data_IF_545716631542
#
_entry.id   IF_545716631542
#
_cell.length_a   1.000
_cell.length_b   1.000
_cell.length_c   1.000
_cell.angle_alpha   90.00
_cell.angle_beta   90.00
_cell.angle_gamma   90.00
#
_symmetry.space_group_name_H-M   'P 1'
#
loop_
_entity.id
_entity.type
_entity.pdbx_description
1 polymer ?
#
# COMPACT_ATOMS: atom_id res chain seq x y z
N UNK A 1 -39.19 42.62 38.33
CA UNK A 1 -40.03 41.72 37.48
C UNK A 1 -38.97 41.03 36.46
N UNK A 2 -38.11 39.95 36.83
CA UNK A 2 -36.63 39.19 35.66
C UNK A 2 -37.80 38.08 35.08
N UNK A 3 -37.97 38.22 33.88
CA UNK A 3 -38.86 36.63 33.03
C UNK A 3 -37.14 35.62 33.25
N UNK A 4 -37.40 34.47 33.24
CA UNK A 4 -36.34 33.43 33.16
C UNK A 4 -36.10 33.57 32.17
N UNK A 5 -35.09 33.33 31.03
CA UNK A 5 -34.74 32.83 30.01
C UNK A 5 -34.60 31.39 29.96
N UNK A 6 -35.24 30.53 29.51
CA UNK A 6 -35.31 29.56 28.90
C UNK A 6 -34.23 28.93 28.11
N UNK A 7 -33.05 28.50 28.68
CA UNK A 7 -32.30 27.91 27.65
C UNK A 7 -32.78 26.54 27.60
N UNK A 8 -33.38 26.24 26.20
CA UNK A 8 -33.59 25.06 25.91
C UNK A 8 -32.55 24.05 24.82
N UNK A 9 -31.76 23.18 25.69
CA UNK A 9 -30.65 23.00 25.07
C UNK A 9 -31.40 21.56 24.57
N UNK A 10 -31.49 21.44 23.03
CA UNK A 10 -32.19 20.23 22.63
C UNK A 10 -30.42 19.19 22.83
N UNK A 11 -30.77 18.32 23.92
CA UNK A 11 -29.31 17.38 23.95
C UNK A 11 -29.30 16.53 22.36
N UNK A 12 -28.32 16.57 21.60
CA UNK A 12 -28.99 15.68 20.52
C UNK A 12 -29.40 14.36 20.57
N UNK A 13 -30.33 13.99 19.83
CA UNK A 13 -31.25 12.46 19.84
C UNK A 13 -30.17 11.39 19.82
N UNK A 14 -30.15 10.57 21.07
CA UNK A 14 -29.46 9.51 20.49
C UNK A 14 -29.91 8.45 19.44
N UNK A 15 -28.93 8.40 18.66
CA UNK A 15 -28.85 7.90 17.25
C UNK A 15 -29.31 6.34 17.67
N UNK A 16 -30.47 5.80 17.86
CA UNK A 16 -30.91 4.27 17.93
C UNK A 16 -29.91 3.81 17.21
N UNK A 17 -29.25 2.52 17.41
CA UNK A 17 -28.67 1.25 16.68
C UNK A 17 -29.09 1.34 15.26
N UNK A 18 -28.73 1.44 14.27
CA UNK A 18 -29.24 1.02 12.97
C UNK A 18 -29.87 0.04 12.58
N UNK A 19 -30.90 -0.13 11.81
CA UNK A 19 -31.98 -1.53 11.77
C UNK A 19 -31.11 -1.59 10.38
N UNK A 20 -29.79 -2.21 9.70
CA UNK A 20 -29.30 -2.43 9.24
C UNK A 20 -27.41 -2.57 9.09
N UNK A 21 -26.88 -3.26 8.39
CA UNK A 21 -25.89 -4.16 7.97
C UNK A 21 -25.41 -4.07 6.70
N UNK A 22 -25.58 -3.47 5.83
CA UNK A 22 -25.71 -4.13 4.62
C UNK A 22 -24.27 -3.04 4.10
N UNK A 23 -23.97 -2.05 4.63
CA UNK A 23 -22.53 -1.61 4.50
C UNK A 23 -21.37 -2.11 4.87
N UNK A 24 -21.62 -2.84 5.54
CA UNK A 24 -20.46 -3.85 6.47
C UNK A 24 -20.27 -5.05 5.33
N UNK A 25 -20.69 -5.20 4.32
CA UNK A 25 -21.20 -6.47 3.00
C UNK A 25 -20.09 -5.02 2.12
N UNK A 26 -20.30 -4.15 1.58
CA UNK A 26 -19.40 -3.26 0.86
C UNK A 26 -18.15 -3.06 1.35
N UNK A 27 -17.94 -3.08 2.47
CA UNK A 27 -16.66 -3.17 3.54
C UNK A 27 -15.16 -4.18 3.05
N UNK A 28 -16.58 -5.66 3.56
CA UNK A 28 -16.14 -6.60 2.90
C UNK A 28 -15.43 -6.98 1.39
N UNK A 29 -16.39 -6.41 0.50
CA UNK A 29 -16.36 -6.45 -0.99
C UNK A 29 -14.73 -5.29 -1.13
N UNK A 30 -14.40 -4.34 -0.15
CA UNK A 30 -13.70 -3.62 -0.06
C UNK A 30 -12.11 -4.38 0.33
N UNK A 31 -11.99 -4.90 1.55
CA UNK A 31 -11.60 -6.30 2.32
C UNK A 31 -10.95 -6.90 0.67
N UNK A 32 -11.70 -7.75 0.30
CA UNK A 32 -11.13 -8.88 -0.54
C UNK A 32 -10.39 -8.40 -1.64
N UNK A 33 -10.83 -7.12 -2.50
CA UNK A 33 -10.33 -6.34 -2.98
C UNK A 33 -8.60 -5.99 -2.59
N UNK A 34 -8.46 -5.03 -1.58
CA UNK A 34 -6.99 -5.18 -1.17
C UNK A 34 -6.79 -6.17 -1.41
N UNK A 35 -6.93 -7.59 -0.57
CA UNK A 35 -6.58 -9.28 -0.69
C UNK A 35 -5.95 -9.53 -2.17
N UNK A 36 -7.19 -9.24 -2.68
CA UNK A 36 -6.82 -9.66 -4.00
C UNK A 36 -5.45 -8.75 -4.76
N UNK A 37 -5.28 -7.88 -4.53
CA UNK A 37 -4.22 -6.36 -5.45
C UNK A 37 -2.99 -7.11 -4.66
N UNK A 38 -2.63 -7.16 -3.51
CA UNK A 38 -1.67 -8.08 -2.92
C UNK A 38 -1.31 -8.91 -3.11
N UNK A 39 -2.13 -9.99 -3.36
CA UNK A 39 -2.20 -11.23 -3.90
C UNK A 39 -1.47 -11.07 -5.66
N UNK A 40 -1.82 -10.27 -6.40
CA UNK A 40 -1.59 -10.51 -7.69
C UNK A 40 -0.05 -9.50 -8.01
N UNK A 41 -0.27 -8.35 -6.82
CA UNK A 41 1.39 -7.78 -7.02
C UNK A 41 2.76 -8.80 -7.01
N UNK A 42 2.61 -9.75 -5.65
CA UNK A 42 3.96 -10.44 -4.87
C UNK A 42 3.68 -11.79 -5.75
N UNK A 43 2.96 -12.38 -6.52
CA UNK A 43 3.68 -13.28 -7.18
C UNK A 43 4.86 -13.61 -8.36
N UNK A 44 4.86 -12.22 -8.90
CA UNK A 44 6.39 -12.31 -9.92
C UNK A 44 7.60 -12.25 -8.32
N UNK A 45 7.58 -12.03 -7.21
CA UNK A 45 8.74 -11.81 -6.47
C UNK A 45 8.78 -13.43 -5.88
N UNK A 46 7.81 -14.44 -5.71
CA UNK A 46 8.26 -15.42 -5.44
C UNK A 46 8.60 -16.27 -6.42
N UNK A 47 7.95 -16.28 -8.01
CA UNK A 47 8.47 -17.05 -8.64
C UNK A 47 9.83 -16.09 -9.06
N UNK A 48 10.31 -15.30 -8.80
CA UNK A 48 11.73 -14.81 -9.64
C UNK A 48 12.34 -15.98 -9.73
N UNK A 49 12.66 -16.70 -8.82
CA UNK A 49 14.00 -17.51 -9.01
C UNK A 49 13.29 -18.52 -10.44
N UNK A 50 12.31 -19.11 -10.62
CA UNK A 50 11.93 -20.06 -11.21
C UNK A 50 11.78 -19.31 -12.89
N UNK A 51 11.18 -18.07 -12.99
CA UNK A 51 11.32 -17.44 -13.86
C UNK A 51 12.29 -17.09 -14.73
N UNK A 52 13.62 -16.40 -13.18
CA UNK A 52 14.81 -16.28 -14.06
C UNK A 52 15.68 -17.45 -14.72
N UNK A 53 15.55 -19.22 -13.78
CA UNK A 53 15.99 -19.57 -14.06
C UNK A 53 15.42 -20.54 -15.68
N UNK A 54 14.32 -20.15 -15.96
CA UNK A 54 13.53 -20.47 -17.06
C UNK A 54 13.86 -19.61 -18.31
N UNK A 55 13.77 -18.24 -18.35
CA UNK A 55 14.19 -17.02 -19.31
C UNK A 55 15.51 -17.08 -19.61
N UNK A 56 16.45 -17.01 -18.72
CA UNK A 56 17.60 -16.59 -18.62
C UNK A 56 17.60 -14.96 -17.94
N UNK A 57 16.62 -14.51 -17.18
CA UNK A 57 17.09 -12.75 -17.11
C UNK A 57 18.25 -12.79 -16.05
N UNK A 58 18.76 -11.72 -16.33
CA UNK A 58 19.53 -10.64 -15.26
C UNK A 58 19.15 -10.18 -14.01
N UNK A 59 19.76 -9.83 -13.31
CA UNK A 59 19.06 -9.46 -11.77
C UNK A 59 18.55 -7.85 -12.95
N UNK A 60 19.35 -7.01 -13.76
CA UNK A 60 18.80 -5.44 -14.28
C UNK A 60 17.28 -6.31 -14.70
N UNK A 61 17.45 -6.88 -15.50
CA UNK A 61 16.27 -7.24 -16.33
C UNK A 61 14.79 -7.73 -14.89
N UNK A 62 15.11 -8.30 -14.13
CA UNK A 62 14.26 -8.38 -12.76
C UNK A 62 13.85 -6.68 -12.32
N UNK A 63 14.85 -6.18 -12.19
CA UNK A 63 14.65 -4.99 -11.56
C UNK A 63 13.85 -3.78 -12.95
N UNK A 64 13.99 -4.42 -14.24
CA UNK A 64 13.06 -3.33 -14.73
C UNK A 64 11.89 -4.27 -15.20
N UNK A 65 11.55 -5.38 -14.87
CA UNK A 65 10.13 -5.86 -14.67
C UNK A 65 9.94 -5.18 -13.13
N UNK A 66 9.96 -4.84 -12.28
CA UNK A 66 9.52 -4.91 -11.12
C UNK A 66 9.54 -2.96 -10.69
N UNK A 67 10.66 -2.49 -12.00
CA UNK A 67 10.37 -1.07 -12.09
C UNK A 67 8.89 -0.38 -12.56
N UNK A 68 8.95 -1.36 -13.78
CA UNK A 68 7.94 -0.78 -14.64
C UNK A 68 6.87 -1.26 -14.06
N UNK A 69 6.25 -1.92 -13.28
CA UNK A 69 5.14 -1.95 -11.94
C UNK A 69 5.26 -0.66 -11.11
N UNK A 70 5.92 -0.16 -10.50
CA UNK A 70 6.01 1.14 -9.68
C UNK A 70 6.25 2.38 -10.80
N UNK A 71 6.75 2.51 -11.69
CA UNK A 71 6.34 3.58 -12.41
C UNK A 71 4.71 3.73 -12.93
N UNK A 72 4.61 2.35 -13.56
CA UNK A 72 2.82 2.98 -13.75
C UNK A 72 2.31 3.19 -12.65
N UNK A 73 2.42 2.69 -11.47
CA UNK A 73 1.27 2.50 -9.95
C UNK A 73 1.59 4.24 -9.79
N UNK A 74 2.94 4.93 -9.74
CA UNK A 74 2.92 6.12 -9.32
C UNK A 74 2.17 7.46 -10.49
N UNK A 75 2.72 7.32 -11.32
CA UNK A 75 1.18 7.57 -12.90
C UNK A 75 0.31 7.60 -12.43
N UNK A 76 -0.48 6.26 -12.41
CA UNK A 76 -1.56 6.37 -12.10
C UNK A 76 -2.19 6.82 -10.56
N UNK A 77 -1.58 7.08 -9.57
CA UNK A 77 -1.89 7.76 -8.33
C UNK A 77 -2.27 9.17 -8.20
N UNK A 78 -1.51 10.11 -9.53
CA UNK A 78 -1.44 10.92 -9.85
C UNK A 78 -3.30 11.52 -10.46
N UNK A 79 -3.74 10.19 -11.38
CA UNK A 79 -4.76 10.53 -12.19
C UNK A 79 -5.82 9.85 -11.18
N UNK A 80 -6.19 8.25 -10.56
CA UNK A 80 -7.06 7.85 -10.20
C UNK A 80 -8.22 7.95 -9.24
N UNK A 81 -7.59 9.21 -8.77
CA UNK A 81 -8.89 9.73 -8.14
C UNK A 81 -9.87 10.42 -8.69
N UNK A 82 -8.92 11.14 -9.59
CA UNK A 82 -9.51 12.12 -10.61
C UNK A 82 -10.71 11.05 -11.60
N UNK A 83 -10.28 10.03 -12.12
CA UNK A 83 -10.69 9.21 -13.18
C UNK A 83 -11.93 8.65 -12.12
N UNK A 84 -11.94 7.89 -10.90
CA UNK A 84 -12.72 7.87 -10.07
C UNK A 84 -13.85 8.38 -9.98
N UNK A 85 -14.02 9.87 -9.60
CA UNK A 85 -14.80 10.79 -9.60
C UNK A 85 -15.11 11.49 -10.82
N UNK A 86 -14.58 10.98 -11.61
CA UNK A 86 -15.49 11.74 -13.39
C UNK A 86 -16.37 10.26 -13.52
N UNK A 87 -15.72 8.97 -13.31
CA UNK A 87 -16.56 7.79 -13.70
C UNK A 87 -17.41 7.51 -13.11
N UNK A 88 -17.16 7.42 -11.54
CA UNK A 88 -18.17 7.05 -10.60
C UNK A 88 -17.82 5.96 -10.08
N UNK A 89 -17.45 5.67 -8.16
CA UNK A 89 -17.38 4.25 -7.78
C UNK A 89 -17.25 3.47 -8.44
N UNK A 90 -18.22 2.61 -8.85
CA UNK A 90 -18.97 1.58 -9.56
C UNK A 90 -18.31 1.19 -10.26
N UNK A 91 -18.26 2.16 -11.36
CA UNK A 91 -18.00 1.23 -12.47
C UNK A 91 -15.81 1.82 -12.61
N UNK A 92 -15.72 3.24 -12.53
CA UNK A 92 -14.21 3.56 -12.01
C UNK A 92 -13.52 2.30 -11.36
N UNK A 93 -14.09 1.77 -10.20
CA UNK A 93 -13.82 0.79 -9.29
C UNK A 93 -13.87 -0.90 -10.32
N UNK A 94 -14.48 -1.00 -11.10
CA UNK A 94 -14.58 -2.06 -11.96
C UNK A 94 -13.98 -1.95 -13.07
N UNK A 95 -14.06 -0.86 -13.31
CA UNK A 95 -12.60 -0.78 -15.01
C UNK A 95 -11.41 -0.85 -14.87
N UNK A 96 -11.06 -0.15 -13.12
CA UNK A 96 -9.70 -0.26 -12.30
C UNK A 96 -9.37 -1.72 -12.31
N UNK A 97 -10.27 -2.63 -11.92
CA UNK A 97 -10.17 -4.04 -11.51
C UNK A 97 -10.11 -4.89 -12.64
N UNK A 98 -10.45 -4.52 -13.19
CA UNK A 98 -10.40 -5.52 -14.86
C UNK A 98 -9.31 -5.44 -15.45
N UNK A 99 -8.92 -3.70 -15.50
CA UNK A 99 -7.62 -3.99 -15.60
C UNK A 99 -6.46 -4.35 -15.34
N UNK A 100 -6.36 -4.53 -13.99
CA UNK A 100 -5.18 -5.34 -13.10
C UNK A 100 -5.69 -6.92 -13.47
N UNK A 101 -6.60 -7.42 -13.55
CA UNK A 101 -6.72 -8.81 -13.50
C UNK A 101 -6.40 -8.98 -14.56
N UNK A 102 -7.00 -8.34 -15.53
CA UNK A 102 -6.56 -8.78 -16.89
C UNK A 102 -4.88 -8.74 -17.43
N UNK A 103 -4.81 -7.84 -16.69
CA UNK A 103 -2.85 -7.65 -16.46
C UNK A 103 -2.32 -8.64 -15.74
N UNK A 104 -2.89 -9.37 -14.56
CA UNK A 104 -2.20 -10.27 -13.86
C UNK A 104 -2.07 -11.40 -14.67
N UNK A 105 -3.23 -11.85 -15.55
CA UNK A 105 -3.61 -12.82 -16.02
C UNK A 105 -2.21 -12.35 -17.62
N UNK A 106 -2.17 -11.73 -17.92
CA UNK A 106 -1.49 -11.54 -19.29
C UNK A 106 0.05 -11.91 -18.83
N UNK A 107 0.40 -11.54 -17.86
CA UNK A 107 1.71 -12.11 -16.97
C UNK A 107 2.11 -13.66 -17.43
N UNK A 108 0.99 -14.05 -17.92
CA UNK A 108 0.65 -16.06 -18.44
C UNK A 108 1.64 -16.25 -19.70
N UNK A 109 1.06 -14.99 -20.75
CA UNK A 109 1.00 -15.15 -21.87
C UNK A 109 2.53 -13.98 -22.31
N UNK A 110 3.20 -13.56 -21.18
CA UNK A 110 4.44 -12.35 -21.68
C UNK A 110 4.91 -13.03 -22.77
N UNK A 111 5.83 -14.14 -22.61
CA UNK A 111 6.42 -14.77 -23.47
C UNK A 111 6.06 -14.78 -24.93
N UNK A 112 4.60 -14.88 -25.48
CA UNK A 112 4.00 -15.06 -26.28
C UNK A 112 3.90 -13.68 -27.09
N UNK A 113 3.12 -12.44 -26.46
CA UNK A 113 3.73 -11.28 -27.26
C UNK A 113 4.72 -10.31 -26.93
N UNK A 114 5.60 -11.10 -26.32
CA UNK A 114 6.62 -9.98 -25.63
C UNK A 114 7.69 -9.31 -26.95
N UNK A 115 7.94 -10.46 -27.78
CA UNK A 115 8.43 -9.91 -29.10
C UNK A 115 8.03 -8.58 -29.86
N UNK A 116 6.33 -8.46 -29.84
CA UNK A 116 5.74 -7.71 -30.24
C UNK A 116 6.34 -6.48 -29.15
N UNK A 117 5.93 -6.53 -28.58
CA UNK A 117 6.58 -5.32 -27.24
C UNK A 117 7.93 -4.93 -26.77
N UNK A 118 8.65 -5.97 -27.57
CA UNK A 118 10.04 -5.72 -27.54
C UNK A 118 10.36 -4.78 -28.86
N UNK A 119 9.76 -5.51 -30.03
CA UNK A 119 9.92 -4.29 -31.35
C UNK A 119 9.77 -2.94 -31.13
N UNK A 120 8.33 -2.60 -30.43
CA UNK A 120 7.54 -1.08 -30.34
C UNK A 120 8.61 -0.68 -29.58
N UNK A 121 9.11 -1.30 -28.49
CA UNK A 121 10.18 -0.39 -26.98
C UNK A 121 11.51 -0.11 -28.12
N UNK A 122 11.85 -0.95 -28.89
CA UNK A 122 13.07 -0.80 -29.81
C UNK A 122 13.08 0.67 -31.09
N UNK A 123 11.72 0.97 -31.04
CA UNK A 123 11.06 2.14 -31.85
C UNK A 123 12.55 3.09 -31.18
N UNK A 124 11.88 3.43 -29.54
CA UNK A 124 12.16 4.55 -28.64
C UNK A 124 13.77 3.85 -28.45
N UNK A 125 14.50 3.21 -28.94
CA UNK A 125 15.92 2.80 -28.50
C UNK A 125 16.17 2.00 -27.30
N UNK A 126 14.68 1.19 -26.81
CA UNK A 126 14.81 0.43 -25.40
C UNK A 126 14.98 -1.01 -26.21
N UNK A 127 16.08 -1.87 -25.82
CA UNK A 127 16.37 -2.73 -26.21
C UNK A 127 16.64 -3.95 -24.94
N UNK A 128 14.90 -4.52 -25.23
CA UNK A 128 15.09 -5.45 -23.96
C UNK A 128 14.91 -7.01 -24.61
N UNK A 129 15.04 -8.28 -24.32
CA UNK A 129 14.16 -9.85 -24.70
C UNK A 129 13.07 -9.77 -24.39
N UNK A 130 12.65 -10.54 -25.45
CA UNK A 130 11.33 -10.59 -25.40
C UNK A 130 10.75 -10.67 -24.16
N UNK A 131 11.05 -11.91 -23.42
CA UNK A 131 10.00 -12.27 -22.17
C UNK A 131 10.14 -11.12 -21.41
N UNK A 132 11.16 -10.92 -21.09
CA UNK A 132 11.50 -8.78 -20.04
C UNK A 132 10.39 -8.30 -20.64
N UNK A 133 10.17 -7.79 -21.99
CA UNK A 133 9.33 -6.55 -22.64
C UNK A 133 8.27 -6.95 -22.55
N UNK A 134 7.92 -8.26 -22.57
CA UNK A 134 6.32 -8.71 -22.18
C UNK A 134 5.88 -8.58 -20.62
N UNK A 135 6.87 -9.36 -19.74
CA UNK A 135 6.49 -9.02 -18.35
C UNK A 135 6.18 -7.65 -17.70
N UNK A 136 7.72 -6.58 -18.63
CA UNK A 136 7.67 -5.05 -18.42
C UNK A 136 6.03 -4.80 -18.78
N UNK A 137 5.78 -5.44 -19.69
CA UNK A 137 3.92 -4.45 -20.27
C UNK A 137 2.75 -4.77 -19.39
N UNK A 138 3.07 -5.89 -19.20
CA UNK A 138 1.98 -7.15 -18.15
C UNK A 138 1.73 -5.85 -16.76
N UNK A 139 3.37 -5.87 -16.48
CA UNK A 139 3.77 -5.05 -14.99
C UNK A 139 2.74 -4.05 -14.97
N UNK A 140 3.24 -2.74 -15.89
CA UNK A 140 2.70 -2.22 -16.70
C UNK A 140 1.27 -1.74 -16.27
N UNK A 141 0.91 -2.55 -16.99
CA UNK A 141 -0.59 -2.38 -17.03
C UNK A 141 -1.76 -3.10 -15.78
N UNK A 142 -0.81 -3.90 -14.62
CA UNK A 142 -0.70 -3.97 -13.41
C UNK A 142 -1.10 -2.69 -12.71
N UNK A 143 0.18 -2.13 -12.62
CA UNK A 143 0.47 -1.35 -11.81
C UNK A 143 -0.30 0.47 -12.07
N UNK A 144 -1.23 0.47 -13.47
CA UNK A 144 -2.50 1.24 -13.83
C UNK A 144 -3.43 0.85 -13.37
N UNK A 145 -3.79 -0.55 -13.42
CA UNK A 145 -5.05 -0.58 -12.49
C UNK A 145 -4.92 -0.83 -10.93
N UNK A 146 -3.83 -1.18 -10.41
CA UNK A 146 -4.04 -1.65 -9.48
C UNK A 146 -3.66 -0.06 -8.23
N UNK A 147 -3.20 1.06 -9.10
CA UNK A 147 -3.19 2.38 -8.54
C UNK A 147 -4.49 3.20 -8.31
N UNK A 148 -5.52 2.57 -8.58
CA UNK A 148 -7.26 3.38 -8.23
C UNK A 148 -7.86 2.09 -7.00
N UNK A 149 -6.81 1.38 -6.81
CA UNK A 149 -7.55 0.22 -5.57
C UNK A 149 -7.90 1.32 -4.23
N UNK A 150 -7.11 1.80 -3.69
CA UNK A 150 -7.20 2.58 -2.79
C UNK A 150 -8.15 3.61 -2.65
N UNK A 151 -7.63 4.98 -3.63
CA UNK A 151 -8.54 5.90 -3.87
C UNK A 151 -10.07 5.84 -3.91
N UNK A 152 -10.35 4.84 -4.70
CA UNK A 152 -11.79 3.75 -4.86
C UNK A 152 -12.41 3.81 -3.32
N UNK A 153 -11.38 3.04 -2.76
CA UNK A 153 -12.03 1.97 -1.21
C UNK A 153 -12.31 3.30 -0.37
N UNK A 154 -11.46 3.90 -0.44
CA UNK A 154 -11.49 5.42 0.62
C UNK A 154 -12.77 6.06 -0.07
N UNK A 155 -13.30 6.30 -1.31
CA UNK A 155 -14.60 7.25 -1.52
C UNK A 155 -15.70 6.55 -1.14
N UNK A 156 -15.28 5.04 -1.58
CA UNK A 156 -16.36 4.02 -1.65
C UNK A 156 -17.26 4.07 0.18
N UNK A 157 -16.20 4.12 1.40
CA UNK A 157 -16.19 4.07 2.52
C UNK A 157 -16.57 5.55 2.80
N UNK A 158 -16.03 6.69 1.90
CA UNK A 158 -16.98 8.23 2.67
C UNK A 158 -18.68 7.95 2.28
N UNK A 159 -18.56 7.46 0.97
CA UNK A 159 -20.29 7.49 0.69
C UNK A 159 -21.18 6.45 1.43
N UNK A 160 -20.53 5.18 1.98
CA UNK A 160 -21.37 3.91 2.67
C UNK A 160 -21.27 4.14 4.35
N UNK A 161 -20.59 5.23 4.80
CA UNK A 161 -20.19 4.93 6.48
C UNK A 161 -20.51 6.60 6.90
N UNK A 162 -20.82 6.41 7.95
CA UNK A 162 -20.81 7.68 8.54
C UNK A 162 -19.64 8.23 9.47
N UNK A 163 -19.20 9.48 9.91
CA UNK A 163 -17.78 9.73 9.84
C UNK A 163 -17.27 9.10 11.25
N UNK A 164 -17.50 8.50 12.27
CA UNK A 164 -17.55 7.59 13.03
C UNK A 164 -17.41 5.94 12.70
N UNK A 165 -17.67 5.98 11.82
CA UNK A 165 -16.98 4.67 11.43
C UNK A 165 -16.19 4.40 10.16
N UNK A 166 -15.95 5.62 9.54
CA UNK A 166 -14.59 5.36 8.75
C UNK A 166 -13.70 4.84 8.75
N UNK A 167 -13.07 5.06 10.19
CA UNK A 167 -11.54 4.76 10.34
C UNK A 167 -11.81 3.34 10.72
N UNK A 168 -12.78 3.08 11.30
CA UNK A 168 -12.94 1.49 11.17
C UNK A 168 -12.81 0.20 9.94
N UNK A 169 -13.81 1.41 8.96
CA UNK A 169 -13.94 0.37 7.80
C UNK A 169 -12.85 0.68 6.83
N UNK A 170 -12.03 2.14 6.87
CA UNK A 170 -10.79 2.01 6.54
C UNK A 170 -9.58 0.87 7.04
N UNK A 171 -9.74 0.51 8.15
CA UNK A 171 -8.73 -0.22 8.68
C UNK A 171 -8.95 -1.54 8.55
N UNK A 172 -10.79 -1.78 8.06
CA UNK A 172 -10.46 -3.55 7.93
C UNK A 172 -10.46 -3.54 6.36
N UNK A 173 -10.67 -2.99 5.81
CA UNK A 173 -10.31 -2.94 3.69
C UNK A 173 -8.54 -3.14 3.95
N UNK A 174 -8.07 -1.88 4.74
CA UNK A 174 -6.54 -2.10 4.64
C UNK A 174 -6.21 -3.23 5.25
N UNK A 175 -6.86 -3.89 6.45
CA UNK A 175 -5.86 -5.52 6.79
C UNK A 175 -5.90 -6.44 5.80
N UNK A 176 -7.08 -6.29 4.56
CA UNK A 176 -6.92 -7.24 3.68
C UNK A 176 -5.73 -7.22 2.84
N UNK A 177 -4.88 -6.17 2.66
CA UNK A 177 -3.44 -6.33 2.16
C UNK A 177 -2.59 -7.27 2.65
N UNK A 178 -2.85 -7.08 4.46
CA UNK A 178 -1.90 -7.69 5.56
C UNK A 178 -2.00 -9.57 5.28
N UNK A 179 -3.50 -9.57 4.76
CA UNK A 179 -3.90 -11.06 4.18
C UNK A 179 -3.55 -11.56 2.90
N UNK A 180 -3.73 -10.42 1.71
CA UNK A 180 -3.37 -11.17 0.93
C UNK A 180 -1.69 -11.24 0.76
N UNK A 181 -1.23 -10.38 1.66
CA UNK A 181 0.24 -11.16 1.94
C UNK A 181 1.26 -12.17 2.50
N UNK A 182 0.25 -12.59 3.51
CA UNK A 182 0.01 -13.74 4.07
C UNK A 182 -0.33 -14.73 3.07
N UNK A 183 -1.47 -14.80 2.68
CA UNK A 183 -1.78 -15.82 1.78
C UNK A 183 -1.23 -16.21 0.15
N UNK A 184 -0.41 -15.22 -0.37
CA UNK A 184 0.41 -15.62 -1.18
C UNK A 184 1.46 -16.15 -1.19
N UNK A 185 2.43 -16.49 -0.30
CA UNK A 185 3.24 -17.49 0.16
C UNK A 185 2.64 -18.70 0.08
N UNK A 186 1.28 -18.83 0.70
CA UNK A 186 0.87 -20.22 1.05
C UNK A 186 0.31 -20.90 -0.83
N UNK A 187 -0.60 -19.72 -1.21
CA UNK A 187 -1.48 -20.29 -2.45
C UNK A 187 -0.23 -20.31 -3.86
N UNK A 188 0.76 -19.43 -4.04
CA UNK A 188 1.53 -19.34 -5.27
C UNK A 188 2.02 -20.42 -5.62
N UNK A 189 3.04 -20.46 -4.41
CA UNK A 189 4.07 -21.29 -4.49
C UNK A 189 3.46 -23.02 -4.80
N UNK A 190 2.54 -23.69 -4.31
CA UNK A 190 1.58 -24.92 -4.29
C UNK A 190 1.21 -24.78 -5.86
N UNK A 191 0.22 -23.65 -6.32
CA UNK A 191 -0.17 -23.28 -8.00
C UNK A 191 1.10 -23.61 -8.07
N UNK A 192 1.96 -23.06 -8.39
CA UNK A 192 3.03 -23.09 -9.50
C UNK A 192 3.99 -24.58 -9.38
N UNK A 193 3.82 -25.17 -8.22
CA UNK A 193 4.87 -26.30 -8.18
C UNK A 193 3.96 -27.91 -9.04
N UNK A 194 2.67 -27.44 -8.63
CA UNK A 194 1.44 -28.63 -8.90
C UNK A 194 1.28 -27.86 -10.72
N UNK A 195 1.36 -27.20 -11.04
CA UNK A 195 0.02 -26.83 -12.58
C UNK A 195 1.58 -25.71 -13.11
N UNK A 196 2.40 -25.42 -13.07
CA UNK A 196 3.32 -24.21 -12.99
C UNK A 196 2.93 -23.20 -13.37
N UNK A 197 4.64 -22.13 -13.27
CA UNK A 197 4.18 -20.80 -12.82
C UNK A 197 3.36 -19.85 -13.76
N UNK A 198 2.88 -20.15 -14.87
CA UNK A 198 1.37 -19.76 -15.66
C UNK A 198 0.20 -19.89 -15.34
N UNK A 199 -0.02 -20.83 -14.51
CA UNK A 199 -1.26 -21.09 -13.69
C UNK A 199 -1.61 -20.07 -12.68
N UNK A 200 -0.32 -19.62 -12.21
CA UNK A 200 0.17 -19.05 -10.44
C UNK A 200 -0.71 -17.53 -11.34
N UNK A 201 -0.74 -17.10 -12.49
CA UNK A 201 -0.91 -15.49 -12.45
C UNK A 201 -2.68 -15.69 -13.51
N UNK A 202 -2.29 -16.91 -13.65
CA UNK A 202 -3.86 -16.80 -14.16
C UNK A 202 -5.01 -17.18 -13.14
N UNK A 203 -4.87 -17.98 -12.41
CA UNK A 203 -5.65 -17.95 -10.95
C UNK A 203 -5.45 -17.06 -10.28
N UNK A 204 -4.48 -15.98 -9.80
CA UNK A 204 -4.76 -15.06 -8.91
C UNK A 204 -5.75 -13.48 -9.82
N UNK A 205 -5.26 -13.54 -11.27
CA UNK A 205 -5.64 -12.25 -11.87
C UNK A 205 -7.63 -13.28 -11.85
N UNK A 206 -7.40 -14.56 -12.04
CA UNK A 206 -8.79 -15.00 -12.41
C UNK A 206 -9.47 -14.17 -11.10
N UNK A 207 -9.36 -14.55 -10.03
CA UNK A 207 -9.73 -14.12 -8.46
C UNK A 207 -10.35 -12.71 -8.46
N UNK A 208 -9.58 -11.66 -9.41
CA UNK A 208 -9.83 -10.68 -9.86
C UNK A 208 -11.09 -10.49 -10.61
N UNK A 209 -11.54 -11.21 -11.25
CA UNK A 209 -12.68 -11.43 -12.32
C UNK A 209 -13.98 -11.93 -11.65
N UNK A 210 -13.72 -12.69 -10.77
CA UNK A 210 -14.42 -13.56 -10.06
C UNK A 210 -15.05 -12.28 -8.82
N UNK A 211 -14.34 -11.69 -8.19
CA UNK A 211 -14.45 -10.20 -7.52
C UNK A 211 -15.60 -9.54 -8.30
N UNK A 212 -15.15 -9.42 -9.92
CA UNK A 212 -15.74 -8.35 -10.77
C UNK A 212 -17.21 -8.65 -10.61
N UNK A 213 -17.57 -9.62 -11.06
CA UNK A 213 -18.76 -10.29 -10.89
C UNK A 213 -19.74 -10.04 -9.81
N UNK A 214 -18.88 -10.69 -8.64
CA UNK A 214 -19.45 -10.30 -6.90
C UNK A 214 -20.03 -8.47 -7.21
N UNK A 215 -19.34 -7.44 -7.62
CA UNK A 215 -18.92 -6.01 -7.46
C UNK A 215 -20.29 -5.55 -8.08
N UNK A 216 -20.41 -5.88 -9.33
CA UNK A 216 -21.32 -5.18 -9.93
C UNK A 216 -22.75 -5.20 -10.02
N UNK A 217 -23.70 -6.73 -9.51
CA UNK A 217 -24.40 -6.47 -9.04
C UNK A 217 -24.77 -6.14 -7.48
N UNK A 218 -23.62 -6.59 -6.61
CA UNK A 218 -23.84 -6.01 -5.11
C UNK A 218 -23.93 -4.35 -4.91
N UNK A 219 -22.39 -3.92 -5.42
CA UNK A 219 -22.39 -2.62 -5.29
C UNK A 219 -23.67 -1.42 -6.09
N UNK A 220 -24.09 -0.17 -5.06
CA UNK A 220 -24.71 0.66 -5.84
C UNK A 220 -25.05 1.35 -4.90
N UNK A 221 -25.23 2.63 -5.45
CA UNK A 221 -25.03 4.07 -4.21
C UNK A 221 -26.46 3.79 -3.21
N UNK A 222 -25.84 3.95 -1.49
CA UNK A 222 -26.40 4.07 -0.53
C UNK A 222 -27.80 4.35 -0.87
N UNK A 223 -28.14 5.54 -1.56
CA UNK A 223 -30.02 6.06 -1.72
C UNK A 223 -30.60 5.30 -2.35
N UNK A 224 -30.28 4.71 -3.40
CA UNK A 224 -31.03 3.97 -4.52
C UNK A 224 -30.66 1.77 -4.06
N UNK A 225 -29.89 2.06 -3.20
CA UNK A 225 -29.61 0.51 -3.25
C UNK A 225 -31.17 -0.35 -2.40
N UNK A 226 -31.25 -1.20 -3.04
CA UNK A 226 -32.76 -1.92 -2.64
C UNK A 226 -32.50 -2.95 -1.25
N UNK A 227 -30.98 -3.11 -1.03
CA UNK A 227 -30.76 -3.58 0.06
C UNK A 227 -30.46 -2.89 1.51
N UNK A 228 -30.68 -1.56 1.24
CA UNK A 228 -30.45 -0.71 2.15
C UNK A 228 -31.49 0.02 2.91
N UNK A 229 -32.00 -0.44 4.26
CA UNK A 229 -33.45 -0.42 4.95
C UNK A 229 -33.12 1.54 4.92
N UNK A 230 -34.42 1.97 5.50
CA UNK A 230 -34.28 3.65 5.33
C UNK A 230 -33.62 3.86 6.75
N UNK A 231 -33.91 3.24 7.86
CA UNK A 231 -33.22 3.46 8.93
C UNK A 231 -31.68 3.46 8.40
N UNK A 232 -31.21 2.26 7.93
CA UNK A 232 -29.38 2.33 7.06
C UNK A 232 -29.16 3.70 6.69
N UNK A 233 -30.21 4.20 5.80
CA UNK A 233 -29.90 5.29 4.99
C UNK A 233 -29.74 6.15 5.87
N UNK A 234 -30.59 6.53 6.89
CA UNK A 234 -30.99 7.35 7.48
C UNK A 234 -29.30 7.83 8.24
N UNK A 235 -28.97 6.63 8.77
CA UNK A 235 -28.06 6.59 10.12
C UNK A 235 -26.33 6.53 8.94
N UNK A 236 -26.28 6.21 7.54
CA UNK A 236 -25.17 6.84 6.51
C UNK A 236 -25.25 8.31 6.27
N UNK A 237 -26.04 8.38 6.33
CA UNK A 237 -26.55 9.90 6.55
C UNK A 237 -26.17 10.91 7.17
N UNK A 238 -26.05 10.42 8.57
CA UNK A 238 -26.56 11.36 10.08
C UNK A 238 -25.46 12.33 10.10
N UNK A 239 -24.32 11.97 9.25
CA UNK A 239 -22.99 13.65 9.36
C UNK A 239 -23.69 14.27 8.72
N UNK A 240 -23.64 15.46 9.38
CA UNK A 240 -23.81 17.07 8.65
C UNK A 240 -22.58 16.76 7.58
N UNK A 241 -22.87 17.32 6.06
CA UNK A 241 -21.89 17.91 4.81
C UNK A 241 -21.01 18.32 4.98
N UNK A 242 -19.88 18.22 4.52
CA UNK A 242 -18.72 18.50 4.53
C UNK A 242 -19.04 19.72 3.75
N UNK A 243 -18.49 20.80 4.30
CA UNK A 243 -18.23 22.14 3.17
C UNK A 243 -17.56 21.67 1.86
N UNK A 244 -17.80 21.77 1.38
CA UNK A 244 -16.81 22.16 -0.17
C UNK A 244 -15.89 22.65 0.08
N UNK A 245 -14.44 22.54 0.84
CA UNK A 245 -13.34 23.30 1.24
C UNK A 245 -12.15 22.37 -0.08
N UNK A 246 -12.34 22.54 -1.20
CA UNK A 246 -11.48 22.37 -1.88
C UNK A 246 -9.73 23.15 -1.59
N UNK A 247 -8.73 22.48 -1.70
CA UNK A 247 -7.64 23.01 -1.05
C UNK A 247 -6.66 22.93 -2.16
N UNK A 248 -6.10 23.68 -2.96
CA UNK A 248 -5.33 23.40 -4.04
C UNK A 248 -4.26 22.71 -3.64
N UNK A 249 -3.98 21.94 -4.42
CA UNK A 249 -2.53 21.10 -4.57
C UNK A 249 -1.36 21.98 -4.66
N UNK A 250 -1.15 22.53 -5.17
CA UNK A 250 0.08 23.96 -5.46
C UNK A 250 0.56 24.36 -4.08
N UNK A 251 -0.54 24.94 -3.21
CA UNK A 251 -0.61 25.48 -2.03
C UNK A 251 0.35 24.62 -0.77
N UNK A 252 -0.36 22.94 -0.85
CA UNK A 252 0.29 22.05 0.06
C UNK A 252 1.51 21.94 -0.40
N UNK A 253 2.53 22.00 -1.40
CA UNK A 253 3.47 21.52 -1.79
C UNK A 253 4.79 23.09 -1.23
N UNK A 254 3.61 24.20 -1.16
CA UNK A 254 4.79 25.26 -1.06
C UNK A 254 5.16 24.69 0.97
N UNK A 255 4.35 24.04 1.47
CA UNK A 255 4.71 23.76 3.05
C UNK A 255 5.49 22.76 3.52
N UNK A 256 6.93 22.51 4.04
CA UNK A 256 7.79 22.14 4.53
C UNK A 256 7.57 20.72 5.07
N UNK A 257 6.04 20.77 6.08
CA UNK A 257 5.78 19.91 6.19
C UNK A 257 5.08 18.64 5.45
N UNK A 258 4.60 18.91 4.45
CA UNK A 258 4.38 18.16 3.00
C UNK A 258 5.67 17.30 2.47
N UNK A 259 6.58 18.23 2.46
CA UNK A 259 8.04 17.40 2.20
C UNK A 259 8.19 16.48 3.65
N UNK A 260 8.20 17.03 4.43
CA UNK A 260 8.47 15.93 5.52
C UNK A 260 8.01 14.50 5.35
N UNK A 261 6.17 14.58 5.41
CA UNK A 261 5.55 13.36 4.81
C UNK A 261 6.05 12.63 3.80
N UNK A 262 6.53 13.76 2.78
CA UNK A 262 6.61 12.52 1.74
C UNK A 262 8.31 12.16 1.46
N UNK A 263 9.03 12.99 2.07
CA UNK A 263 10.31 12.07 2.02
C UNK A 263 10.50 10.84 3.23
N UNK A 264 9.31 10.75 4.11
CA UNK A 264 9.50 10.09 5.35
C UNK A 264 8.60 8.49 4.10
N UNK A 265 7.93 9.09 3.79
CA UNK A 265 7.66 7.81 2.03
C UNK A 265 8.42 7.50 1.55
N UNK A 266 9.43 8.22 1.20
CA UNK A 266 10.30 8.42 -0.67
C UNK A 266 11.32 7.07 0.65
N UNK A 267 11.68 7.75 1.41
CA UNK A 267 12.67 7.30 2.03
C UNK A 267 12.65 5.52 2.71
N UNK A 268 11.14 5.23 3.05
CA UNK A 268 11.30 4.07 3.86
C UNK A 268 9.75 3.03 3.20
N UNK A 269 9.19 3.82 2.41
CA UNK A 269 8.29 2.75 1.60
C UNK A 269 9.14 2.10 0.66
N UNK A 270 10.19 2.18 -0.15
CA UNK A 270 11.53 2.04 -0.71
C UNK A 270 11.75 0.26 0.54
N UNK A 271 11.82 0.41 1.07
CA UNK A 271 12.43 -0.71 2.05
C UNK A 271 11.13 -1.68 2.24
N UNK A 272 9.90 -1.75 1.84
CA UNK A 272 8.59 -2.47 1.83
C UNK A 272 8.59 -3.33 0.86
N UNK A 273 9.01 -2.17 -0.26
CA UNK A 273 8.71 -2.84 -1.81
C UNK A 273 10.09 -3.74 -2.03
N UNK A 274 11.07 -3.59 -1.51
CA UNK A 274 12.60 -4.40 -1.19
C UNK A 274 11.74 -6.00 -0.74
N UNK A 275 11.47 -6.00 0.63
CA UNK A 275 10.72 -7.08 0.84
C UNK A 275 9.55 -8.04 0.44
N UNK A 276 8.63 -7.45 -0.33
CA UNK A 276 8.10 -8.05 -0.83
C UNK A 276 8.50 -8.73 -2.34
N UNK A 277 9.79 -7.94 -2.82
CA UNK A 277 9.52 -8.49 -4.53
C UNK A 277 11.25 -9.09 -3.94
N UNK A 278 12.12 -8.69 -3.39
CA UNK A 278 13.60 -9.13 -3.28
C UNK A 278 13.65 -10.40 -1.92
N UNK A 279 13.07 -10.38 -1.21
CA UNK A 279 13.24 -11.02 0.11
C UNK A 279 13.62 -12.86 -0.58
N UNK A 280 12.12 -13.02 -1.22
CA UNK A 280 11.86 -14.70 -1.48
C UNK A 280 13.15 -14.69 -2.11
N UNK A 281 13.98 -14.26 -2.78
CA UNK A 281 15.51 -14.42 -3.84
C UNK A 281 16.29 -14.39 -3.00
N UNK A 282 16.56 -13.51 -1.99
CA UNK A 282 17.51 -13.39 -0.70
C UNK A 282 17.21 -14.86 -0.08
N UNK A 283 16.38 -15.47 0.29
CA UNK A 283 15.97 -16.96 0.86
C UNK A 283 16.70 -17.64 -0.03
N UNK A 284 16.16 -17.62 -0.73
CA UNK A 284 16.74 -18.59 -2.06
C UNK A 284 18.61 -18.80 -2.53
N UNK A 285 18.30 -17.98 -2.56
CA UNK A 285 20.07 -17.84 -2.84
C UNK A 285 21.12 -18.32 -1.43
N UNK A 286 20.62 -17.77 -0.70
CA UNK A 286 21.59 -18.13 0.92
C UNK A 286 21.66 -19.14 1.30
N UNK A 287 19.86 -19.72 1.29
CA UNK A 287 19.62 -21.16 2.40
C UNK A 287 19.13 -22.47 1.58
N UNK A 288 19.30 -21.75 0.29
CA UNK A 288 18.78 -23.16 -0.93
C UNK A 288 17.30 -23.30 -0.37
N UNK A 289 16.04 -22.19 -0.44
CA UNK A 289 14.80 -22.44 -0.23
C UNK A 289 14.60 -22.80 -1.57
N UNK A 290 13.71 -23.71 -1.58
CA UNK A 290 12.98 -24.09 -2.80
C UNK A 290 11.54 -23.29 -2.46
N UNK A 291 10.97 -23.28 -3.63
CA UNK A 291 9.50 -22.25 -3.73
C UNK A 291 8.47 -23.21 -3.00
N UNK A 292 8.57 -24.59 -2.88
CA UNK A 292 7.69 -25.39 -1.85
C UNK A 292 7.90 -25.01 -0.42
N UNK A 293 8.99 -24.75 -0.14
CA UNK A 293 9.65 -24.49 1.32
C UNK A 293 9.47 -23.31 1.75
N UNK A 294 9.21 -22.13 0.99
CA UNK A 294 9.71 -20.64 1.39
C UNK A 294 8.42 -20.29 1.88
N UNK A 295 7.00 -20.41 2.25
CA UNK A 295 5.90 -20.43 2.78
C UNK A 295 5.73 -20.24 4.14
N UNK A 296 6.87 -20.89 4.88
CA UNK A 296 6.70 -20.89 6.57
C UNK A 296 7.65 -19.28 6.90
N UNK A 297 9.25 -19.12 6.16
CA UNK A 297 9.93 -17.85 6.09
C UNK A 297 8.72 -16.71 5.83
N UNK A 298 8.66 -16.66 5.31
CA UNK A 298 7.74 -15.52 4.51
C UNK A 298 6.30 -15.00 5.38
N UNK A 299 5.21 -16.26 5.71
CA UNK A 299 4.38 -16.01 6.40
C UNK A 299 5.08 -15.60 8.19
N UNK A 300 5.96 -16.43 8.35
CA UNK A 300 6.60 -15.65 9.71
C UNK A 300 6.71 -14.18 9.78
N UNK A 301 7.62 -13.92 8.02
CA UNK A 301 7.69 -12.15 8.26
C UNK A 301 7.00 -11.21 8.61
N UNK A 302 5.61 -11.91 7.38
CA UNK A 302 4.57 -11.22 7.57
C UNK A 302 3.61 -10.60 8.84
N UNK A 303 3.92 -11.89 9.53
CA UNK A 303 3.02 -11.98 11.02
C UNK A 303 3.52 -11.32 12.16
N UNK A 304 4.87 -10.96 12.12
CA UNK A 304 5.41 -10.41 13.21
C UNK A 304 5.75 -8.97 12.48
N UNK A 305 5.31 -8.54 11.40
CA UNK A 305 5.65 -7.19 10.16
C UNK A 305 3.57 -6.76 10.74
N UNK A 306 3.05 -7.38 10.79
CA UNK A 306 1.34 -7.30 11.21
C UNK A 306 1.23 -6.71 12.99
N UNK A 307 1.89 -7.70 13.11
CA UNK A 307 2.27 -7.62 15.37
C UNK A 307 3.08 -5.95 15.06
N UNK A 308 4.13 -5.69 14.37
CA UNK A 308 4.45 -4.10 14.23
C UNK A 308 3.58 -3.22 14.16
N UNK A 309 3.05 -3.23 13.61
CA UNK A 309 1.81 -2.44 12.82
C UNK A 309 1.27 -1.75 14.28
N UNK A 310 0.24 -2.84 14.88
CA UNK A 310 -0.51 -2.25 16.19
C UNK A 310 0.84 -1.76 17.00
N UNK A 311 2.23 -2.52 17.20
CA UNK A 311 2.89 -2.13 18.21
C UNK A 311 3.24 -0.36 17.91
N UNK A 312 3.61 -0.55 17.12
CA UNK A 312 4.17 0.87 16.63
C UNK A 312 3.05 2.22 17.21
N UNK A 313 1.66 2.19 16.55
CA UNK A 313 0.70 2.95 17.02
C UNK A 313 0.75 2.94 18.75
N UNK A 314 0.72 1.69 18.80
CA UNK A 314 0.24 1.77 20.81
C UNK A 314 1.41 2.42 21.26
N UNK A 315 2.98 2.46 21.07
CA UNK A 315 4.22 2.97 21.40
C UNK A 315 4.01 4.44 21.81
N UNK A 316 3.57 5.06 20.50
CA UNK A 316 3.58 6.59 19.98
C UNK A 316 1.59 6.82 21.16
N UNK A 317 0.64 6.16 21.20
CA UNK A 317 -0.52 6.60 21.85
C UNK A 317 -0.02 6.32 23.46
N UNK A 318 0.72 5.45 23.74
CA UNK A 318 0.85 5.17 25.01
C UNK A 318 1.70 6.33 25.75
N UNK A 319 2.68 6.97 24.60
CA UNK A 319 3.21 8.25 25.20
C UNK A 319 2.59 9.14 25.51
N UNK A 320 2.09 9.64 24.56
CA UNK A 320 0.81 10.50 24.56
C UNK A 320 0.22 10.67 25.90
N UNK A 321 -0.74 9.15 25.84
CA UNK A 321 -1.52 9.00 27.65
C UNK A 321 -0.58 9.70 28.46
N UNK A 322 0.63 8.90 28.49
CA UNK A 322 2.09 9.82 29.50
C UNK A 322 2.55 11.01 30.16
N UNK A 323 1.53 11.80 28.90
CA UNK A 323 1.75 13.51 28.68
C UNK A 323 3.16 14.13 28.46
N UNK A 324 3.90 12.98 27.37
CA UNK A 324 4.77 13.03 26.60
C UNK A 324 4.05 13.98 25.16
N UNK A 325 4.61 15.58 24.81
CA UNK A 325 4.18 16.15 24.32
C UNK A 325 4.59 15.16 22.39
N UNK A 326 2.89 15.70 21.47
CA UNK A 326 2.93 14.87 20.14
C UNK A 326 4.39 15.06 19.45
N UNK A 327 5.13 15.98 19.56
CA UNK A 327 6.56 15.71 18.60
C UNK A 327 6.93 15.16 19.39
N UNK A 328 7.18 14.74 20.56
CA UNK A 328 8.28 13.91 21.48
C UNK A 328 7.83 12.69 21.49
N UNK A 329 6.49 12.08 21.34
CA UNK A 329 6.19 10.71 21.51
C UNK A 329 6.56 10.44 19.96
N UNK A 330 5.80 11.38 18.93
CA UNK A 330 5.46 10.94 17.71
C UNK A 330 7.14 9.99 17.08
N UNK A 331 8.01 11.12 17.29
CA UNK A 331 9.53 11.01 16.79
C UNK A 331 10.54 9.56 17.66
N UNK A 332 10.03 9.46 18.90
CA UNK A 332 10.53 8.79 20.05
C UNK A 332 10.24 7.48 19.04
N UNK A 333 8.68 7.43 18.78
CA UNK A 333 8.42 5.69 18.51
C UNK A 333 8.63 5.98 16.86
N UNK A 334 8.76 6.66 15.71
CA UNK A 334 10.05 6.72 14.53
C UNK A 334 10.77 6.01 15.09
N UNK A 335 11.74 7.03 16.00
CA UNK A 335 13.48 6.41 16.67
C UNK A 335 13.65 5.12 16.81
N UNK A 336 12.73 4.51 17.78
CA UNK A 336 12.71 3.31 17.96
C UNK A 336 11.99 1.96 16.92
N UNK A 337 11.26 2.40 15.91
CA UNK A 337 11.09 2.14 14.46
C UNK A 337 12.75 1.98 13.91
N UNK A 338 12.87 2.97 13.37
CA UNK A 338 14.61 3.39 13.13
C UNK A 338 15.50 2.33 13.51
N UNK A 339 15.93 2.69 14.83
CA UNK A 339 16.73 1.68 15.91
C UNK A 339 16.45 0.02 15.06
N UNK A 340 15.39 -0.52 15.62
CA UNK A 340 14.90 -1.61 15.19
C UNK A 340 14.98 -2.49 13.95
N UNK A 341 14.95 -1.69 12.88
CA UNK A 341 15.48 -2.15 11.40
C UNK A 341 17.16 -2.25 11.37
N UNK A 342 17.83 -1.41 11.89
CA UNK A 342 19.18 -1.66 12.12
C UNK A 342 20.08 -3.27 12.15
N UNK A 343 19.53 -3.85 13.21
CA UNK A 343 19.70 -5.36 13.05
C UNK A 343 19.70 -6.16 11.67
N UNK A 344 19.13 -5.55 10.38
CA UNK A 344 18.84 -6.42 9.33
C UNK A 344 19.68 -6.35 8.31
N UNK A 345 21.05 -5.04 8.79
CA UNK A 345 22.42 -5.36 8.24
C UNK A 345 23.16 -6.90 8.59
N UNK A 346 22.79 -7.38 9.48
CA UNK A 346 23.15 -9.27 9.54
C UNK A 346 22.52 -10.05 9.13
N UNK A 347 21.84 -9.88 8.72
CA UNK A 347 20.76 -10.93 8.05
C UNK A 347 21.55 -11.46 6.86
N UNK A 348 22.24 -11.00 6.21
CA UNK A 348 22.78 -11.25 5.09
C UNK A 348 23.88 -12.22 5.15
N UNK A 349 24.74 -12.46 6.45
CA UNK A 349 25.73 -12.70 7.16
C UNK A 349 24.94 -13.87 8.04
N UNK A 350 23.66 -14.18 8.51
CA UNK A 350 23.40 -15.29 9.08
C UNK A 350 23.83 -16.52 8.96
N UNK A 351 23.83 -17.38 9.57
CA UNK A 351 24.20 -18.92 9.06
C UNK A 351 22.71 -19.51 9.02
N UNK A 352 22.04 -19.01 10.20
CA UNK A 352 20.79 -20.03 10.26
C UNK A 352 19.82 -19.43 9.76
N UNK A 353 19.08 -20.05 8.52
CA UNK A 353 17.67 -19.55 8.05
C UNK A 353 16.74 -18.60 9.05
N UNK A 354 16.23 -19.27 10.07
CA UNK A 354 15.33 -18.72 11.30
C UNK A 354 15.91 -17.42 11.99
N UNK A 355 17.20 -17.37 11.57
CA UNK A 355 17.91 -15.81 12.43
C UNK A 355 17.91 -14.81 11.32
N UNK A 356 18.10 -15.04 10.20
CA UNK A 356 17.62 -14.07 9.22
C UNK A 356 15.95 -13.84 8.61
N UNK A 357 14.98 -15.40 8.76
CA UNK A 357 14.05 -14.90 9.23
C UNK A 357 13.37 -13.91 9.95
N UNK A 358 13.91 -13.78 11.13
CA UNK A 358 13.31 -13.10 12.48
C UNK A 358 14.19 -11.86 12.04
N UNK A 359 15.15 -11.61 11.90
CA UNK A 359 16.11 -9.82 11.37
C UNK A 359 15.11 -9.21 10.51
N UNK A 360 14.58 -10.43 9.78
CA UNK A 360 13.83 -9.34 8.39
C UNK A 360 12.70 -9.07 8.92
N UNK A 361 11.86 -10.29 9.53
CA UNK A 361 10.45 -10.01 10.20
C UNK A 361 10.66 -8.63 11.29
N UNK A 362 11.63 -8.44 11.90
CA UNK A 362 11.52 -7.56 13.38
C UNK A 362 11.36 -6.12 12.32
N UNK A 363 12.74 -6.16 11.04
CA UNK A 363 12.72 -4.86 10.29
C UNK A 363 11.07 -4.32 9.83
N UNK A 364 10.31 -5.28 9.12
CA UNK A 364 9.01 -5.33 8.47
C UNK A 364 8.28 -5.07 9.67
N UNK A 365 8.26 -5.46 10.83
CA UNK A 365 7.26 -4.71 11.85
C UNK A 365 7.42 -3.56 12.07
N UNK A 366 9.09 -3.29 12.13
CA UNK A 366 9.64 -2.04 12.22
C UNK A 366 9.07 -1.18 11.43
N UNK A 367 9.35 -1.89 9.99
CA UNK A 367 8.52 -0.71 9.07
C UNK A 367 7.08 -0.67 8.82
N UNK A 368 5.99 -1.19 9.34
CA UNK A 368 4.71 -1.34 9.67
C UNK A 368 4.30 -0.06 10.68
N UNK A 369 5.55 -0.14 12.10
CA UNK A 369 5.31 0.97 12.92
C UNK A 369 5.74 2.47 12.53
N UNK A 370 6.51 2.42 12.06
CA UNK A 370 6.82 3.32 11.38
C UNK A 370 5.83 4.42 10.54
N UNK A 371 5.35 3.63 9.40
CA UNK A 371 4.15 4.09 8.38
C UNK A 371 2.95 4.66 9.17
N UNK A 372 2.87 3.29 10.12
CA UNK A 372 1.79 4.18 11.03
C UNK A 372 1.65 5.49 11.63
N UNK A 373 2.97 5.58 12.10
CA UNK A 373 3.15 7.03 12.84
C UNK A 373 3.40 7.95 11.28
N UNK A 374 4.08 7.43 10.63
CA UNK A 374 4.05 8.55 9.21
C UNK A 374 2.64 9.12 8.91
N UNK A 375 1.30 8.21 8.69
CA UNK A 375 0.57 8.64 8.67
C UNK A 375 -0.27 9.62 9.49
N UNK A 376 -0.14 9.42 10.84
CA UNK A 376 -0.63 10.53 12.23
C UNK A 376 0.38 11.87 11.52
N UNK A 377 1.66 11.87 11.53
CA UNK A 377 2.15 12.85 11.26
C UNK A 377 1.46 14.36 10.28
N UNK A 378 1.40 13.75 9.22
CA UNK A 378 -0.11 14.23 7.99
C UNK A 378 -1.21 14.65 8.64
N UNK A 379 -2.08 13.43 9.80
CA UNK A 379 -3.01 14.06 10.50
C UNK A 379 -3.17 14.90 12.05
N UNK A 380 -1.46 15.16 12.34
CA UNK A 380 -1.31 16.16 13.35
C UNK A 380 -1.10 17.76 12.76
N UNK A 381 -0.69 17.21 11.67
CA UNK A 381 0.37 18.86 11.08
C UNK A 381 -0.82 19.49 10.34
N UNK A 382 -1.51 18.92 9.48
CA UNK A 382 -2.66 19.53 8.82
C UNK A 382 -4.14 18.88 8.95
N UNK A 383 -5.23 20.37 8.50
CA UNK A 383 -6.77 20.37 8.37
C UNK A 383 -7.28 19.14 8.20
N UNK A 384 -8.27 18.51 8.48
CA UNK A 384 -8.65 16.90 7.73
C UNK A 384 -8.87 16.94 6.15
N UNK A 385 -8.99 18.29 5.66
CA UNK A 385 -9.98 18.55 4.13
C UNK A 385 -8.32 18.09 3.35
N UNK A 386 -7.23 18.67 3.75
CA UNK A 386 -5.64 18.39 3.19
C UNK A 386 -5.05 17.44 3.64
N UNK A 387 -5.07 16.32 4.90
CA UNK A 387 -4.50 14.91 4.99
C UNK A 387 -4.97 14.04 4.01
N UNK A 388 -5.52 13.59 3.05
CA UNK A 388 -5.75 13.07 1.94
C UNK A 388 -5.22 13.34 0.60
N UNK A 389 -4.63 14.71 0.25
CA UNK A 389 -4.24 14.99 -0.50
C UNK A 389 -2.81 14.95 -0.10
N UNK A 390 -1.95 15.22 1.25
CA UNK A 390 -0.96 15.25 1.34
C UNK A 390 -0.51 13.81 1.41
N UNK A 391 -0.90 12.80 1.97
CA UNK A 391 -0.80 11.59 1.87
C UNK A 391 -0.72 10.87 0.31
N UNK A 392 -1.52 11.49 -0.45
CA UNK A 392 -1.47 11.13 -1.64
C UNK A 392 -0.31 11.46 -2.00
N UNK A 393 -0.25 12.79 -2.21
CA UNK A 393 1.51 13.17 -2.62
C UNK A 393 2.50 12.09 -2.16
N UNK A 394 2.20 11.99 -0.47
CA UNK A 394 3.26 11.03 -0.03
C UNK A 394 3.76 9.51 -0.57
N UNK A 395 2.42 9.16 -0.53
CA UNK A 395 1.96 8.27 -1.55
C UNK A 395 2.94 7.45 -3.07
N UNK A 396 2.85 8.66 -3.70
CA UNK A 396 3.46 9.10 -5.26
C UNK A 396 4.76 9.16 -4.77
N UNK A 397 5.26 9.75 -3.52
CA UNK A 397 6.90 9.80 -3.34
C UNK A 397 7.35 8.35 -2.63
N UNK A 398 6.74 7.68 -2.35
CA UNK A 398 6.97 6.57 -1.90
C UNK A 398 7.13 5.60 -2.95
N UNK A 399 6.06 5.78 -4.64
CA UNK A 399 5.99 4.61 -5.37
C UNK A 399 7.61 4.99 -6.11
N UNK A 400 7.61 6.49 -6.32
CA UNK A 400 9.21 7.12 -6.96
C UNK A 400 10.16 6.16 -6.23
N UNK A 401 10.34 6.18 -4.77
CA UNK A 401 11.39 5.70 -4.22
C UNK A 401 11.41 4.37 -4.51
N UNK A 402 10.20 3.48 -4.58
CA UNK A 402 10.42 2.36 -4.95
C UNK A 402 10.73 1.61 -6.32
N UNK A 403 11.05 3.04 -7.11
CA UNK A 403 11.06 2.65 -8.47
C UNK A 403 12.43 2.71 -8.34
N UNK A 404 13.21 3.41 -7.71
CA UNK A 404 14.57 3.75 -7.58
C UNK A 404 15.16 2.77 -6.63
N UNK A 405 14.57 1.94 -5.28
CA UNK A 405 14.96 0.71 -4.91
C UNK A 405 15.25 -0.56 -5.58
N UNK A 406 14.38 -0.52 -6.96
CA UNK A 406 14.16 -1.48 -7.56
C UNK A 406 15.54 -1.76 -8.26
N UNK A 407 15.65 -0.54 -8.89
CA UNK A 407 16.96 -0.13 -10.26
C UNK A 407 18.19 -0.19 -9.36
N UNK A 408 18.87 0.35 -7.87
CA UNK A 408 19.86 0.21 -7.20
C UNK A 408 19.85 -1.16 -6.74
N UNK A 409 18.87 -2.18 -6.63
CA UNK A 409 18.69 -3.70 -6.04
C UNK A 409 19.63 -4.11 -7.08
N UNK A 410 19.16 -4.07 -8.15
CA UNK A 410 19.52 -4.98 -9.44
C UNK A 410 20.75 -4.45 -9.86
N UNK A 411 21.28 -3.50 -9.80
CA UNK A 411 22.62 -3.16 -10.07
C UNK A 411 22.98 -3.66 -9.45
N UNK A 412 23.28 -3.53 -7.94
CA UNK A 412 24.12 -3.88 -6.89
C UNK A 412 23.88 -5.53 -6.93
N UNK A 413 23.00 -6.15 -7.38
CA UNK A 413 23.03 -7.71 -7.33
C UNK A 413 24.00 -8.03 -8.76
N UNK A 414 23.42 -7.46 -9.82
CA UNK A 414 24.60 -8.15 -10.69
C UNK A 414 26.08 -7.33 -10.79
N UNK A 415 26.21 -6.69 -10.08
CA UNK A 415 27.86 -6.22 -9.92
C UNK A 415 28.54 -7.35 -8.74
N UNK A 416 27.80 -7.27 -7.50
CA UNK A 416 28.35 -8.24 -6.08
C UNK A 416 27.58 -9.17 -6.12
N UNK A 417 26.79 -10.03 -6.66
CA UNK A 417 26.30 -11.16 -6.27
C UNK A 417 25.55 -10.84 -5.00
N UNK A 418 25.64 -9.88 -3.98
CA UNK A 418 25.68 -10.17 -2.35
C UNK A 418 24.10 -9.15 -2.01
N UNK A 419 23.83 -9.16 -1.33
CA UNK A 419 22.47 -8.56 -0.49
C UNK A 419 23.06 -7.34 0.81
N UNK A 420 24.33 -7.99 1.30
CA UNK A 420 24.55 -7.04 2.09
C UNK A 420 24.94 -5.91 1.85
N UNK A 421 25.17 -5.62 0.70
CA UNK A 421 25.07 -3.55 0.58
C UNK A 421 23.31 -3.10 0.45
N UNK A 422 22.35 -3.80 -0.42
CA UNK A 422 20.92 -3.50 0.13
C UNK A 422 20.73 -4.14 1.10
N UNK A 423 20.71 -4.79 2.29
CA UNK A 423 20.54 -4.47 3.09
C UNK A 423 21.08 -2.94 4.07
N UNK A 424 22.65 -3.31 4.11
CA UNK A 424 22.81 -1.79 4.80
C UNK A 424 22.22 -0.95 4.21
N UNK A 425 21.65 -0.21 3.15
CA UNK A 425 21.00 0.76 2.60
C UNK A 425 19.70 1.14 3.23
N UNK A 426 19.18 -0.82 3.59
CA UNK A 426 17.49 -0.98 4.13
C UNK A 426 17.66 -0.22 5.67
N UNK A 427 18.30 -0.86 6.47
CA UNK A 427 19.03 -0.53 7.36
C UNK A 427 19.66 1.06 8.13
N UNK A 428 19.95 1.52 7.18
CA UNK A 428 20.24 3.13 7.24
C UNK A 428 19.53 4.65 6.90
N UNK A 429 18.37 3.54 5.82
CA UNK A 429 17.62 4.37 5.28
C UNK A 429 16.37 4.86 6.53
N UNK A 430 15.91 4.46 7.35
CA UNK A 430 15.15 5.30 8.39
C UNK A 430 15.63 5.77 9.15
N UNK A 431 16.95 6.22 9.81
CA UNK A 431 17.34 6.78 10.57
C UNK A 431 18.02 8.31 9.77
N UNK A 432 18.18 7.95 8.79
CA UNK A 432 19.16 9.01 7.86
C UNK A 432 17.73 9.72 7.45
N UNK A 433 16.10 9.46 6.88
CA UNK A 433 15.34 9.30 6.97
C UNK A 433 14.49 10.74 8.24
N UNK A 434 14.77 9.69 9.30
CA UNK A 434 14.07 10.42 10.23
C UNK A 434 14.83 11.93 10.68
N UNK A 435 16.18 11.91 10.48
CA UNK A 435 17.25 13.45 10.36
C UNK A 435 16.73 14.10 9.29
N UNK A 436 16.23 13.69 8.12
CA UNK A 436 15.28 14.83 7.34
C UNK A 436 13.95 15.03 7.68
N UNK A 437 13.24 14.09 8.45
CA UNK A 437 11.75 14.78 9.08
C UNK A 437 12.17 15.13 10.44
N UNK A 438 12.99 15.42 10.40
CA UNK A 438 13.81 16.40 11.88
C UNK A 438 14.07 17.76 11.85
N UNK A 439 14.81 17.66 10.36
CA UNK A 439 15.27 19.06 9.86
C UNK A 439 14.08 19.87 9.23
N UNK A 440 13.53 19.29 8.59
CA UNK A 440 12.14 20.20 7.88
C UNK A 440 11.75 20.29 8.76
N UNK A 441 11.04 19.70 9.84
CA UNK A 441 9.79 19.65 11.17
C UNK A 441 10.62 19.60 12.10
N UNK A 442 11.96 20.37 13.10
CA UNK A 442 12.13 20.10 13.88
C UNK A 442 11.29 20.18 15.32
N UNK A 443 9.40 21.18 15.03
CA UNK A 443 8.20 20.61 16.00
C UNK A 443 7.28 20.58 14.84
N UNK A 444 5.98 19.38 15.81
CA UNK A 444 5.29 19.18 15.03
C UNK A 444 4.13 20.46 14.92
N UNK A 445 4.24 21.54 14.35
CA UNK A 445 3.57 22.39 14.55
C UNK A 445 2.05 22.23 13.32
N UNK A 446 0.77 22.67 13.38
CA UNK A 446 0.01 22.77 12.64
C UNK A 446 0.05 23.88 10.74
N UNK A 447 -0.08 23.60 10.35
CA UNK A 447 -0.21 24.58 9.06
C UNK A 447 -1.21 25.70 9.11
N UNK A 448 -0.98 26.21 8.93
CA UNK A 448 -2.09 27.25 8.47
C UNK A 448 -1.70 27.91 7.16
N UNK A 449 -2.94 27.49 6.56
CA UNK A 449 -3.55 27.48 5.24
C UNK A 449 -4.53 28.64 4.92
N UNK A 450 -3.70 29.73 4.12
CA UNK A 450 -4.49 30.66 3.74
C UNK A 450 -5.61 30.41 3.10
N UNK A 451 -6.76 30.71 3.41
CA UNK A 451 -8.04 30.22 3.31
C UNK A 451 -9.20 29.88 3.93
N UNK A 452 -8.23 28.68 4.92
CA UNK A 452 -9.20 28.16 5.94
C UNK A 452 -9.89 28.87 7.00
N UNK A 453 -9.68 30.14 6.68
CA UNK A 453 -10.57 30.80 7.71
C UNK A 453 -11.67 31.88 7.24
N UNK A 454 -12.55 30.90 6.96
CA UNK A 454 -14.01 32.31 6.23
C UNK A 454 -15.06 30.59 6.65
#
# INVERSE_FOLDING_TARGET
MAMPISTNRHAPAAVSAPAGYFRWTICALLFLAATINYVDRQVIGLLKPTLQGQFGWSEIDYADIVFSFQLAYAIGFVFAGRFIDRVGTKLGFALALLVWSLAAIAHAEAPVYGPSVAAALGIFGLHYGASVAGFMAARFALGIGESANFPASIKTVAEWFPRRERALATGIFNAGTNVGALLTPLIVPWIAYRYGWYWAFVATGGLGLLWLALWIPIFGHPSTHPRVSAAELAYIRSDPADPPVQIPWLSLIAHRQTWAVALAKFGTDPIWWLYLFWIPDFLHRRYGIDLQSMAAPLVVIYLIADVGSVGGGWLSSTLLKRGWSTNAARKTAMLTCALAVTPMVFAAGARAEWTAVLLVGIAAAAHQGWSANVYTLASDMFPRQAVGSVIGFAGMSGAVGGMLIAKVTGYILQATGSYVPVFFIAASAYLVTLAVVHLLVPRLEPVRLEGASR
#
